data_IF_769561307934
#
_entry.id   IF_769561307934
#
_cell.length_a   1.000
_cell.length_b   1.000
_cell.length_c   1.000
_cell.angle_alpha   90.00
_cell.angle_beta   90.00
_cell.angle_gamma   90.00
#
_symmetry.space_group_name_H-M   'P 1'
#
loop_
_entity.id
_entity.type
_entity.pdbx_description
1 polymer ?
#
# COMPACT_ATOMS: atom_id res chain seq x y z
N UNK A 1 -33.36 7.71 35.80
CA UNK A 1 -32.41 7.07 36.98
C UNK A 1 -31.19 7.01 36.33
N UNK A 2 -29.96 8.09 37.04
CA UNK A 2 -28.42 8.30 36.47
C UNK A 2 -27.85 8.03 38.00
N UNK A 3 -27.18 7.02 37.63
CA UNK A 3 -26.10 6.61 39.22
C UNK A 3 -24.94 7.67 38.74
N UNK A 4 -25.08 9.01 39.39
CA UNK A 4 -23.73 8.91 39.57
C UNK A 4 -22.94 8.75 40.99
N UNK A 5 -21.66 8.53 40.03
CA UNK A 5 -20.65 7.65 41.49
C UNK A 5 -20.01 8.82 41.41
N UNK A 6 -20.53 9.53 43.23
CA UNK A 6 -19.57 10.29 43.82
C UNK A 6 -18.48 9.90 44.63
N UNK A 7 -17.68 9.85 44.02
CA UNK A 7 -16.17 10.02 44.79
C UNK A 7 -15.38 10.82 46.09
N UNK A 8 -15.35 10.90 46.75
CA UNK A 8 -15.57 11.84 47.96
C UNK A 8 -14.13 12.01 48.06
N UNK A 9 -13.75 13.71 47.57
CA UNK A 9 -12.90 13.93 48.02
C UNK A 9 -12.79 14.70 49.21
N UNK A 10 -11.85 14.41 50.77
CA UNK A 10 -12.21 15.12 52.11
C UNK A 10 -11.51 16.02 51.70
N UNK A 11 -12.23 17.13 51.60
CA UNK A 11 -12.16 18.69 51.91
C UNK A 11 -11.59 19.05 53.59
N UNK A 12 -10.23 18.12 54.09
CA UNK A 12 -9.61 18.42 55.11
C UNK A 12 -8.32 19.32 54.67
N UNK A 13 -8.18 20.37 54.94
CA UNK A 13 -6.47 20.83 55.23
C UNK A 13 -5.77 20.05 54.74
N UNK A 14 -4.95 19.96 53.27
CA UNK A 14 -3.84 19.66 53.47
C UNK A 14 -3.16 19.08 54.82
N UNK A 15 -3.18 17.75 55.18
CA UNK A 15 -1.85 17.50 56.63
C UNK A 15 -0.53 17.96 56.16
N UNK A 16 0.00 18.70 57.12
CA UNK A 16 1.69 19.25 56.65
C UNK A 16 2.05 17.96 56.64
N UNK A 17 2.89 17.38 55.47
CA UNK A 17 3.43 16.43 55.77
C UNK A 17 4.99 16.71 56.41
N UNK A 18 5.22 16.56 57.32
CA UNK A 18 6.18 16.81 58.18
C UNK A 18 7.50 15.93 57.78
N UNK A 19 7.72 15.58 56.22
CA UNK A 19 8.78 15.13 55.69
C UNK A 19 9.26 16.52 55.14
N UNK A 20 10.60 16.35 55.80
CA UNK A 20 11.98 17.17 55.85
C UNK A 20 12.29 17.27 54.20
N UNK A 21 11.11 17.02 52.89
CA UNK A 21 12.04 17.18 51.76
C UNK A 21 12.81 17.70 51.36
N UNK A 22 14.13 17.25 51.20
CA UNK A 22 15.45 17.86 50.59
C UNK A 22 15.53 19.28 49.82
N UNK A 23 15.75 20.31 50.44
CA UNK A 23 15.93 21.76 49.88
C UNK A 23 16.17 21.72 47.99
N UNK A 24 17.29 20.49 47.76
CA UNK A 24 17.34 20.39 45.99
C UNK A 24 16.15 20.06 45.87
N UNK A 25 15.67 18.80 46.26
CA UNK A 25 14.30 18.21 45.51
C UNK A 25 13.22 19.10 45.84
N UNK A 26 12.68 19.72 46.71
CA UNK A 26 11.92 21.51 47.07
C UNK A 26 12.12 22.31 45.90
N UNK A 27 13.67 22.94 45.57
CA UNK A 27 13.84 23.91 44.52
C UNK A 27 13.93 23.20 42.75
N UNK A 28 14.01 21.97 43.19
CA UNK A 28 13.61 20.99 41.97
C UNK A 28 12.32 20.99 40.86
N UNK A 29 11.17 21.07 42.38
CA UNK A 29 9.46 21.04 42.29
C UNK A 29 9.60 22.09 41.55
N UNK A 30 9.92 23.14 42.57
CA UNK A 30 9.24 24.25 41.93
C UNK A 30 9.95 24.86 40.55
N UNK A 31 10.89 24.80 39.91
CA UNK A 31 11.28 24.88 38.68
C UNK A 31 10.16 24.31 37.95
N UNK A 32 10.05 22.88 37.85
CA UNK A 32 9.26 22.24 37.45
C UNK A 32 7.88 22.51 37.53
N UNK A 33 7.25 22.74 38.40
CA UNK A 33 6.06 23.10 39.18
C UNK A 33 4.79 23.77 37.33
N UNK A 34 5.60 24.81 37.01
CA UNK A 34 4.82 25.05 35.50
C UNK A 34 5.02 24.40 34.62
N UNK A 35 5.84 23.27 34.32
CA UNK A 35 6.51 22.57 33.23
C UNK A 35 5.48 21.36 33.02
N UNK A 36 4.84 20.36 31.83
CA UNK A 36 4.32 19.64 31.46
C UNK A 36 4.63 18.50 32.31
N UNK A 37 3.15 17.34 32.14
CA UNK A 37 3.75 16.45 33.38
C UNK A 37 4.89 15.37 32.47
N UNK A 38 5.13 15.32 30.96
CA UNK A 38 5.72 14.35 30.16
C UNK A 38 7.34 15.08 30.54
N UNK A 39 7.71 16.69 30.99
CA UNK A 39 8.87 17.13 30.87
C UNK A 39 9.56 17.35 32.97
N UNK A 40 8.24 16.80 33.58
CA UNK A 40 8.72 16.89 34.62
C UNK A 40 9.53 15.17 35.54
N UNK A 41 8.50 14.07 34.28
CA UNK A 41 9.10 12.87 34.29
C UNK A 41 10.31 12.79 33.50
N UNK A 42 10.83 13.31 32.57
CA UNK A 42 12.39 13.28 31.76
C UNK A 42 12.77 13.42 32.92
N UNK A 43 12.73 14.77 33.67
CA UNK A 43 14.11 15.28 34.69
C UNK A 43 14.09 14.29 35.37
N UNK A 44 12.70 13.80 36.21
CA UNK A 44 13.19 12.28 36.82
C UNK A 44 13.46 11.11 36.70
N UNK A 45 13.17 10.83 35.63
CA UNK A 45 13.80 9.48 35.14
C UNK A 45 15.77 10.09 34.59
N UNK A 46 15.84 10.99 34.02
CA UNK A 46 17.48 11.56 33.99
C UNK A 46 17.62 11.01 35.45
N UNK A 47 17.19 12.21 36.78
CA UNK A 47 17.42 11.98 38.01
C UNK A 47 18.15 10.34 38.75
N UNK A 48 17.35 9.28 37.67
CA UNK A 48 17.18 7.98 38.73
C UNK A 48 18.59 7.52 37.90
N UNK A 49 18.35 7.84 36.15
CA UNK A 49 19.23 7.49 35.74
C UNK A 49 20.86 7.78 35.93
N UNK A 50 20.85 8.95 36.78
CA UNK A 50 22.38 9.85 37.38
C UNK A 50 22.47 8.81 38.71
N UNK A 51 21.55 8.49 39.00
CA UNK A 51 21.95 8.06 40.89
C UNK A 51 21.68 6.21 40.09
N UNK A 52 21.21 5.65 39.46
CA UNK A 52 21.54 4.35 39.27
C UNK A 52 22.74 4.15 38.40
N UNK A 53 23.69 5.27 38.03
CA UNK A 53 24.94 5.40 38.07
C UNK A 53 25.94 4.73 39.28
N UNK A 54 25.57 4.63 40.54
CA UNK A 54 25.90 3.89 41.55
C UNK A 54 26.69 2.42 40.74
N UNK A 55 27.66 2.22 41.28
CA UNK A 55 29.36 1.59 40.84
C UNK A 55 28.72 0.50 39.75
N UNK A 56 29.46 1.09 38.71
CA UNK A 56 29.42 -0.23 37.31
C UNK A 56 29.97 -1.36 37.86
N UNK A 57 29.38 -2.21 38.42
CA UNK A 57 29.88 -3.16 39.14
C UNK A 57 30.79 -4.18 37.94
N UNK A 58 30.58 -4.20 36.83
CA UNK A 58 31.06 -4.93 35.59
C UNK A 58 32.28 -4.44 35.21
N UNK A 59 33.75 -4.82 35.29
CA UNK A 59 34.74 -4.83 34.32
C UNK A 59 34.22 -4.15 33.01
N UNK A 60 33.54 -5.08 32.05
CA UNK A 60 33.05 -5.03 30.95
C UNK A 60 32.06 -3.48 30.77
N UNK A 61 31.49 -2.94 31.74
CA UNK A 61 30.26 -2.36 31.73
C UNK A 61 31.34 -0.66 31.51
N UNK A 62 32.73 -0.85 32.62
CA UNK A 62 33.21 0.06 32.64
C UNK A 62 34.21 0.39 31.54
N UNK A 63 34.90 -0.54 30.50
CA UNK A 63 35.45 -0.52 29.23
C UNK A 63 34.99 0.08 28.51
N UNK A 64 33.19 -0.42 28.35
CA UNK A 64 31.92 0.18 27.26
C UNK A 64 32.28 1.52 27.42
N UNK A 65 31.80 2.34 28.98
CA UNK A 65 31.83 3.57 29.06
C UNK A 65 32.88 4.05 29.10
N UNK A 66 34.17 3.83 29.29
CA UNK A 66 35.44 4.61 28.92
C UNK A 66 35.45 4.20 27.57
N UNK A 67 35.50 3.66 26.94
CA UNK A 67 35.38 3.88 25.00
C UNK A 67 34.80 4.90 24.62
N UNK A 68 33.10 5.16 25.46
CA UNK A 68 32.34 6.37 24.79
C UNK A 68 32.70 7.80 25.47
N UNK A 69 33.82 7.82 26.66
CA UNK A 69 33.93 9.07 27.20
C UNK A 69 34.93 9.40 26.45
N UNK A 70 36.37 8.42 26.21
CA UNK A 70 37.12 8.88 25.44
C UNK A 70 36.60 9.48 24.07
N UNK A 71 35.82 8.85 23.20
CA UNK A 71 34.93 9.80 21.73
C UNK A 71 34.78 11.10 22.16
N UNK A 72 33.83 11.15 23.67
CA UNK A 72 32.97 12.65 23.98
C UNK A 72 34.38 13.39 23.74
N UNK A 73 35.70 12.95 24.29
CA UNK A 73 36.13 14.07 25.12
C UNK A 73 37.35 14.49 23.95
N UNK A 74 37.26 13.40 22.58
CA UNK A 74 38.31 14.05 21.70
C UNK A 74 37.01 14.66 20.61
N UNK A 75 36.06 14.37 20.45
CA UNK A 75 35.25 15.00 19.47
C UNK A 75 34.27 16.11 20.15
N UNK A 76 34.06 16.28 20.98
CA UNK A 76 33.09 16.78 22.01
C UNK A 76 31.76 16.99 21.61
N UNK A 77 31.11 15.71 20.84
CA UNK A 77 29.88 15.38 20.20
C UNK A 77 29.38 13.78 20.86
N UNK A 78 28.22 14.24 20.76
CA UNK A 78 27.45 12.53 21.54
C UNK A 78 27.53 11.68 20.48
N UNK A 79 28.47 10.20 20.69
CA UNK A 79 28.53 9.50 19.71
C UNK A 79 27.40 8.77 19.19
N UNK A 80 27.67 9.23 17.73
CA UNK A 80 26.86 8.68 16.90
C UNK A 80 27.12 7.38 16.79
N UNK A 81 26.39 6.02 16.27
CA UNK A 81 26.49 4.62 16.55
C UNK A 81 28.03 4.66 15.27
N UNK A 82 27.69 5.46 13.92
CA UNK A 82 28.85 4.96 13.02
C UNK A 82 29.30 5.89 12.89
N UNK A 83 29.29 6.94 13.75
CA UNK A 83 30.34 8.31 13.81
C UNK A 83 31.74 7.45 14.53
N UNK A 84 30.93 6.83 15.52
CA UNK A 84 31.85 6.20 16.98
C UNK A 84 32.62 4.96 15.82
N UNK A 85 31.97 3.80 15.51
CA UNK A 85 33.00 2.74 14.83
C UNK A 85 33.98 3.13 13.59
N UNK A 86 33.59 4.30 13.09
CA UNK A 86 34.48 4.99 12.69
C UNK A 86 35.94 5.57 12.94
N UNK A 87 35.69 6.19 13.87
CA UNK A 87 36.58 6.66 15.03
C UNK A 87 37.20 5.65 15.32
N UNK A 88 36.31 4.89 16.12
CA UNK A 88 37.12 3.69 16.68
C UNK A 88 37.87 2.64 15.95
N UNK A 89 37.62 2.82 14.11
CA UNK A 89 38.78 1.98 13.53
C UNK A 89 39.94 2.73 13.02
N UNK A 90 39.64 4.26 13.72
CA UNK A 90 41.24 4.99 12.88
C UNK A 90 42.03 5.20 13.97
N UNK A 91 42.08 4.96 15.76
CA UNK A 91 42.57 4.77 16.95
C UNK A 91 43.37 3.37 16.62
N UNK A 92 42.54 2.17 16.37
CA UNK A 92 43.38 0.55 15.95
C UNK A 92 43.57 0.40 17.69
N UNK A 93 42.92 0.69 18.79
CA UNK A 93 43.39 0.36 19.92
C UNK A 93 42.37 -0.34 20.49
N UNK A 94 43.12 -2.03 20.82
CA UNK A 94 42.22 -3.23 20.82
C UNK A 94 41.13 -2.79 22.73
N UNK A 95 41.42 -1.70 22.79
CA UNK A 95 41.27 -1.82 24.10
C UNK A 95 39.74 -1.30 24.07
N UNK A 96 39.39 -0.40 22.95
CA UNK A 96 38.10 -0.10 22.67
C UNK A 96 37.39 -0.62 22.35
N UNK A 97 35.93 -0.64 22.70
CA UNK A 97 34.47 -1.32 22.94
C UNK A 97 34.46 -1.24 21.33
N UNK A 98 33.70 -2.39 20.57
CA UNK A 98 33.00 -2.76 19.59
C UNK A 98 31.67 -2.13 19.75
N UNK A 99 30.51 -1.02 18.82
CA UNK A 99 29.42 -0.57 18.92
C UNK A 99 28.45 -1.89 19.36
N UNK A 100 28.67 -2.44 17.98
CA UNK A 100 28.04 -3.89 18.33
C UNK A 100 28.15 -4.93 19.51
N UNK A 101 29.03 -4.76 20.43
CA UNK A 101 29.45 -5.42 21.84
C UNK A 101 28.43 -4.48 22.81
N UNK A 102 28.31 -3.03 22.80
CA UNK A 102 27.34 -2.46 23.17
C UNK A 102 25.81 -2.69 23.23
N UNK A 103 25.66 -2.56 21.70
CA UNK A 103 24.65 -2.86 21.36
C UNK A 103 23.86 -4.44 21.97
N UNK A 104 25.00 -5.49 21.78
CA UNK A 104 24.35 -6.99 22.12
C UNK A 104 23.89 -6.59 23.83
N UNK A 105 24.59 -6.22 24.70
CA UNK A 105 24.50 -5.40 25.82
C UNK A 105 23.06 -5.16 26.34
N UNK A 106 23.03 -3.41 25.72
CA UNK A 106 21.98 -2.77 25.98
C UNK A 106 20.82 -2.95 25.05
N UNK A 107 20.56 -3.88 24.05
CA UNK A 107 19.97 -4.35 23.19
C UNK A 107 19.91 -3.21 22.19
N UNK A 108 20.30 -1.43 22.42
CA UNK A 108 20.03 -0.85 21.20
C UNK A 108 21.10 0.27 21.30
N UNK A 109 21.69 0.83 20.62
CA UNK A 109 22.59 2.20 20.72
C UNK A 109 22.54 3.37 21.60
N UNK A 110 21.12 3.81 21.69
CA UNK A 110 20.25 5.15 22.28
C UNK A 110 20.63 3.98 24.06
N UNK A 111 19.70 3.19 23.81
CA UNK A 111 19.90 2.49 25.66
C UNK A 111 21.47 2.40 26.16
N UNK A 112 22.39 1.67 25.30
CA UNK A 112 23.83 2.21 26.11
C UNK A 112 24.00 3.72 26.05
N UNK A 113 23.54 4.57 25.24
CA UNK A 113 24.16 5.30 25.91
C UNK A 113 23.53 6.29 27.11
N UNK A 114 22.27 6.09 27.17
CA UNK A 114 21.29 6.48 28.52
C UNK A 114 21.78 5.38 29.50
N UNK A 115 21.83 4.50 29.66
CA UNK A 115 22.25 3.10 31.26
C UNK A 115 23.27 3.69 31.20
N UNK A 116 24.55 4.13 30.14
CA UNK A 116 25.99 4.50 30.43
C UNK A 116 26.17 5.97 31.24
N UNK A 117 24.90 6.73 31.21
CA UNK A 117 25.27 7.80 30.98
C UNK A 117 25.62 9.05 30.65
N UNK A 118 25.61 8.64 29.01
CA UNK A 118 26.46 9.40 28.21
C UNK A 118 25.41 10.52 27.48
N UNK A 119 24.27 10.09 27.50
CA UNK A 119 23.09 10.68 26.86
C UNK A 119 21.61 10.14 27.25
N UNK A 120 21.20 11.12 28.41
CA UNK A 120 19.50 10.61 28.77
C UNK A 120 18.25 10.81 27.69
N UNK A 121 17.83 9.49 27.60
CA UNK A 121 17.17 9.26 26.75
C UNK A 121 15.81 10.14 26.10
N UNK A 122 15.44 10.70 25.60
CA UNK A 122 14.00 11.54 25.52
C UNK A 122 13.17 10.56 25.76
N UNK A 123 12.17 10.21 26.67
CA UNK A 123 11.08 9.67 26.73
C UNK A 123 10.14 9.17 25.81
N UNK A 124 10.12 7.74 25.18
CA UNK A 124 10.34 7.53 23.46
C UNK A 124 8.17 7.57 23.44
N UNK A 125 7.58 7.22 24.76
CA UNK A 125 6.41 7.64 24.99
C UNK A 125 6.45 9.17 24.32
N UNK A 126 6.56 10.47 25.32
CA UNK A 126 7.04 12.16 24.96
C UNK A 126 7.47 12.35 23.67
N UNK A 127 8.58 11.48 23.12
CA UNK A 127 8.63 12.06 21.86
C UNK A 127 7.85 11.06 20.66
N UNK A 128 6.92 10.53 20.93
CA UNK A 128 5.61 9.84 20.45
C UNK A 128 4.65 11.13 20.46
N UNK A 129 4.45 11.39 21.59
CA UNK A 129 3.31 12.27 21.80
C UNK A 129 3.56 13.43 20.99
N UNK A 130 5.25 14.20 20.79
CA UNK A 130 5.50 15.55 20.13
C UNK A 130 5.53 14.96 18.41
N UNK A 131 6.14 14.13 18.23
CA UNK A 131 5.74 13.27 17.19
C UNK A 131 5.06 13.07 15.85
N UNK A 132 3.50 12.94 16.80
CA UNK A 132 2.64 12.14 16.49
C UNK A 132 1.18 13.28 16.95
N UNK A 133 1.29 13.87 17.75
CA UNK A 133 0.20 14.75 18.34
C UNK A 133 0.07 13.47 19.56
N UNK A 134 -1.06 14.60 19.86
CA UNK A 134 -2.01 13.94 21.22
C UNK A 134 -2.98 12.60 20.51
N UNK A 135 -3.32 11.45 21.66
CA UNK A 135 -3.75 10.21 20.54
C UNK A 135 -5.23 10.63 20.16
N UNK A 136 -5.92 10.40 18.80
CA UNK A 136 -7.14 10.43 18.25
C UNK A 136 -8.15 9.80 19.13
N UNK A 137 -9.04 10.15 19.66
CA UNK A 137 -9.68 9.27 20.71
C UNK A 137 -10.97 8.16 19.99
N UNK A 138 -11.60 7.58 20.40
CA UNK A 138 -12.42 6.97 19.37
C UNK A 138 -13.43 7.14 18.92
N UNK A 139 -13.83 8.56 20.27
CA UNK A 139 -15.01 8.96 19.72
C UNK A 139 -14.43 10.14 18.82
N UNK A 140 -13.40 10.87 18.72
CA UNK A 140 -13.10 11.85 17.62
C UNK A 140 -12.86 11.21 16.22
N UNK A 141 -12.50 9.66 16.15
CA UNK A 141 -12.63 9.31 15.08
C UNK A 141 -14.12 8.21 14.29
N UNK A 142 -14.99 8.37 15.57
CA UNK A 142 -16.00 8.21 14.79
C UNK A 142 -17.05 9.58 14.36
N UNK A 143 -16.83 10.52 14.73
CA UNK A 143 -17.36 11.97 14.67
C UNK A 143 -16.31 12.59 13.70
N UNK A 144 -15.42 12.31 12.96
CA UNK A 144 -15.00 12.95 11.92
C UNK A 144 -15.58 11.93 10.84
N UNK A 145 -15.73 10.55 10.81
CA UNK A 145 -16.76 9.37 9.87
C UNK A 145 -18.00 10.47 10.14
N UNK A 146 -18.92 10.62 10.76
CA UNK A 146 -20.17 11.45 10.77
C UNK A 146 -20.15 12.37 10.06
N UNK A 147 -18.80 13.36 10.02
CA UNK A 147 -18.67 14.72 9.82
C UNK A 147 -18.40 14.74 8.14
N UNK A 148 -18.14 13.55 7.88
CA UNK A 148 -17.32 13.04 6.02
C UNK A 148 -18.56 12.73 5.88
N UNK A 149 -19.53 11.96 6.60
CA UNK A 149 -20.65 11.54 5.42
C UNK A 149 -21.70 12.46 5.37
N UNK A 150 -22.31 13.33 6.31
CA UNK A 150 -23.07 14.76 6.45
C UNK A 150 -22.48 15.84 5.31
N UNK A 151 -21.09 15.76 5.24
CA UNK A 151 -20.56 16.78 4.29
C UNK A 151 -20.62 16.48 2.72
N UNK A 152 -20.31 14.97 2.74
CA UNK A 152 -20.31 14.06 1.20
C UNK A 152 -22.07 13.88 1.06
N UNK A 153 -22.99 14.45 1.55
CA UNK A 153 -24.36 13.62 1.56
C UNK A 153 -24.82 12.59 1.90
N UNK A 154 -23.66 11.46 1.98
CA UNK A 154 -23.87 9.90 1.88
C UNK A 154 -23.02 9.34 3.29
N UNK A 155 -23.50 8.48 3.68
CA UNK A 155 -23.03 7.58 4.75
C UNK A 155 -21.85 6.26 3.95
N UNK A 156 -22.92 5.83 2.85
CA UNK A 156 -21.57 5.30 2.19
C UNK A 156 -20.27 5.53 1.05
N UNK A 157 -19.70 6.42 1.67
CA UNK A 157 -18.12 6.66 1.40
C UNK A 157 -17.20 5.90 1.14
N UNK A 158 -16.26 6.07 0.22
CA UNK A 158 -15.08 5.21 -0.01
C UNK A 158 -13.93 6.00 1.06
N UNK A 159 -12.99 4.99 1.44
CA UNK A 159 -12.03 5.46 2.07
C UNK A 159 -11.12 6.63 1.63
N UNK A 160 -10.64 6.43 -0.23
CA UNK A 160 -9.94 7.61 -0.62
C UNK A 160 -11.49 9.24 -0.51
N UNK A 161 -12.39 8.83 -0.93
CA UNK A 161 -13.57 10.05 -0.36
C UNK A 161 -13.18 10.75 0.55
N UNK A 162 -12.80 9.89 1.96
CA UNK A 162 -12.79 10.07 3.54
C UNK A 162 -11.02 10.64 3.35
N UNK A 163 -10.07 10.19 3.02
CA UNK A 163 -8.62 10.79 2.93
C UNK A 163 -8.86 12.27 2.18
N UNK A 164 -9.57 12.00 1.39
CA UNK A 164 -9.52 13.52 0.17
C UNK A 164 -10.32 14.63 1.20
N UNK A 165 -11.45 14.51 1.82
CA UNK A 165 -12.20 15.36 2.77
C UNK A 165 -11.21 15.78 3.68
N UNK A 166 -10.73 14.38 4.47
CA UNK A 166 -10.01 14.92 5.82
C UNK A 166 -8.76 15.77 5.90
N UNK A 167 -8.13 15.79 4.26
CA UNK A 167 -6.78 16.88 4.42
C UNK A 167 -7.57 18.35 3.96
N UNK A 168 -8.64 18.38 2.64
CA UNK A 168 -9.33 19.47 2.88
C UNK A 168 -9.97 20.43 3.79
N UNK A 169 -10.48 18.97 5.38
CA UNK A 169 -11.20 19.94 6.38
C UNK A 169 -10.00 20.82 7.07
N UNK A 170 -8.91 19.96 7.28
CA UNK A 170 -7.67 20.04 8.20
C UNK A 170 -6.72 21.35 7.15
N UNK A 171 -7.39 21.88 6.16
CA UNK A 171 -6.74 23.30 5.53
C UNK A 171 -7.70 24.14 5.91
N UNK A 172 -8.98 24.54 6.13
CA UNK A 172 -9.66 25.09 6.92
C UNK A 172 -8.92 26.10 7.72
N UNK A 173 -9.17 27.28 8.48
CA UNK A 173 -8.85 28.32 9.45
C UNK A 173 -9.86 28.02 10.51
N UNK A 174 -10.92 27.54 9.96
CA UNK A 174 -12.22 27.24 11.42
C UNK A 174 -11.90 25.85 11.86
N UNK A 175 -10.74 25.30 11.26
CA UNK A 175 -10.83 23.92 11.72
C UNK A 175 -9.17 23.43 12.25
N UNK A 176 -8.93 24.82 12.56
CA UNK A 176 -7.13 24.76 12.69
C UNK A 176 -6.98 24.27 14.59
N UNK A 177 -6.56 23.28 14.94
CA UNK A 177 -6.54 22.59 16.20
C UNK A 177 -7.45 21.45 16.15
N UNK A 178 -8.67 20.87 15.41
CA UNK A 178 -9.68 19.75 14.92
C UNK A 178 -8.58 18.51 14.76
N UNK A 179 -8.68 17.38 15.46
CA UNK A 179 -8.24 16.35 15.22
C UNK A 179 -8.70 15.18 14.66
N UNK A 180 -8.83 15.48 12.87
CA UNK A 180 -8.89 14.77 12.18
C UNK A 180 -8.36 13.43 11.63
N UNK A 181 -8.55 12.33 11.83
CA UNK A 181 -7.36 11.12 11.65
C UNK A 181 -7.56 10.67 10.25
N UNK A 182 -6.67 10.85 9.37
CA UNK A 182 -6.73 11.32 7.87
C UNK A 182 -6.39 10.13 7.37
N UNK A 183 -5.14 8.98 7.83
CA UNK A 183 -5.10 7.37 7.54
C UNK A 183 -6.21 6.43 8.00
N UNK A 184 -6.26 5.77 7.09
CA UNK A 184 -7.42 4.70 7.10
C UNK A 184 -7.11 3.11 8.23
N UNK A 185 -5.26 3.26 8.54
CA UNK A 185 -4.85 2.79 9.16
C UNK A 185 -5.65 2.78 10.83
N UNK A 186 -6.28 4.00 11.37
CA UNK A 186 -6.69 4.25 12.41
C UNK A 186 -7.84 3.70 12.79
N UNK A 187 -9.07 3.96 11.95
CA UNK A 187 -10.02 2.86 12.14
C UNK A 187 -10.06 1.40 11.94
N UNK A 188 -9.14 0.98 10.93
CA UNK A 188 -8.87 -0.71 10.69
C UNK A 188 -8.07 -0.98 11.74
N UNK A 189 -7.69 -0.51 12.71
CA UNK A 189 -6.87 -0.76 14.08
C UNK A 189 -8.02 -1.09 15.23
N UNK A 190 -8.75 -0.41 15.17
CA UNK A 190 -9.25 -0.16 16.01
C UNK A 190 -11.05 -0.88 16.29
N UNK A 191 -11.41 -0.93 15.35
CA UNK A 191 -12.73 -1.53 14.18
C UNK A 191 -12.05 -2.79 13.38
N UNK A 192 -11.53 -3.23 13.39
CA UNK A 192 -11.39 -4.27 12.13
C UNK A 192 -11.04 -3.81 10.46
N UNK A 193 -12.45 -3.38 10.53
CA UNK A 193 -12.57 -2.79 9.23
C UNK A 193 -13.23 -1.40 9.47
N UNK A 194 -13.08 -0.53 7.91
CA UNK A 194 -13.57 0.67 8.16
C UNK A 194 -15.16 0.50 7.91
N UNK A 195 -15.62 -0.43 7.04
CA UNK A 195 -17.14 -1.01 7.30
C UNK A 195 -17.81 -0.65 8.90
N UNK A 196 -17.21 -1.66 9.89
CA UNK A 196 -17.58 -1.45 11.22
C UNK A 196 -17.13 -0.17 11.95
N UNK A 197 -16.29 0.95 11.83
CA UNK A 197 -16.08 1.63 11.71
C UNK A 197 -17.15 2.48 11.67
N UNK A 198 -17.88 2.64 10.70
CA UNK A 198 -18.90 3.00 9.99
C UNK A 198 -20.10 2.84 10.67
N UNK A 199 -20.78 1.70 10.67
CA UNK A 199 -21.71 1.22 11.89
C UNK A 199 -21.63 1.64 13.15
N UNK A 200 -19.91 1.55 13.74
CA UNK A 200 -19.93 1.88 14.97
C UNK A 200 -20.18 3.68 15.04
N UNK A 201 -20.15 4.07 14.20
CA UNK A 201 -20.26 5.71 13.83
C UNK A 201 -21.81 5.69 13.74
N UNK A 202 -22.58 4.94 13.86
CA UNK A 202 -24.06 4.90 13.73
C UNK A 202 -24.36 5.50 11.73
N UNK A 203 -23.28 5.53 10.92
CA UNK A 203 -23.72 5.39 9.39
C UNK A 203 -24.12 4.17 8.79
N UNK A 204 -25.06 3.94 8.00
CA UNK A 204 -25.38 3.16 7.43
C UNK A 204 -24.42 2.51 5.95
N UNK A 205 -23.67 1.57 6.64
CA UNK A 205 -22.26 1.62 4.83
C UNK A 205 -23.37 0.75 3.77
N UNK A 206 -25.11 0.23 3.86
CA UNK A 206 -25.37 -0.46 3.13
C UNK A 206 -26.35 0.58 2.29
N UNK A 207 -25.87 2.19 2.90
CA UNK A 207 -27.24 3.31 2.12
C UNK A 207 -27.58 2.92 0.81
N UNK A 208 -28.79 3.16 0.36
CA UNK A 208 -29.14 2.55 -1.23
C UNK A 208 -28.45 3.28 -1.89
N UNK A 209 -27.66 4.37 -2.11
CA UNK A 209 -26.71 4.71 -2.91
C UNK A 209 -25.64 3.90 -3.87
N UNK A 210 -25.56 2.86 -3.00
CA UNK A 210 -24.47 2.08 -3.56
C UNK A 210 -24.52 0.59 -2.94
N UNK A 211 -25.65 0.40 -3.70
CA UNK A 211 -26.31 -1.57 -2.84
C UNK A 211 -24.61 -2.62 -3.40
N UNK A 212 -24.02 -2.76 -2.29
CA UNK A 212 -23.31 -4.21 -2.28
C UNK A 212 -24.21 -5.32 -3.11
N UNK A 213 -25.13 -5.05 -3.62
CA UNK A 213 -25.60 -6.79 -4.09
C UNK A 213 -24.76 -7.56 -4.58
N UNK A 214 -25.02 -9.02 -4.01
CA UNK A 214 -24.22 -9.85 -4.93
C UNK A 214 -24.54 -9.69 -6.33
N UNK A 215 -23.35 -9.58 -7.33
CA UNK A 215 -24.27 -9.78 -8.95
C UNK A 215 -24.80 -11.58 -8.64
N UNK A 216 -25.51 -12.23 -8.86
CA UNK A 216 -25.18 -13.51 -10.00
C UNK A 216 -24.55 -13.85 -10.93
N UNK A 217 -23.93 -15.18 -10.97
CA UNK A 217 -23.19 -15.12 -12.62
C UNK A 217 -24.18 -15.11 -13.91
N UNK A 218 -25.35 -14.72 -13.60
CA UNK A 218 -26.42 -14.76 -14.98
C UNK A 218 -26.69 -13.07 -14.90
N UNK A 219 -26.25 -12.51 -13.83
CA UNK A 219 -26.29 -11.01 -13.92
C UNK A 219 -25.39 -10.35 -14.62
N UNK A 220 -23.83 -11.18 -13.89
CA UNK A 220 -22.90 -10.40 -14.97
C UNK A 220 -22.88 -10.94 -16.58
N UNK A 221 -23.19 -12.22 -16.87
CA UNK A 221 -23.38 -11.92 -17.83
C UNK A 221 -24.05 -11.21 -19.22
N UNK A 222 -25.03 -11.12 -18.33
CA UNK A 222 -26.19 -10.35 -19.17
C UNK A 222 -25.70 -9.14 -19.42
N UNK A 223 -24.76 -8.57 -18.07
CA UNK A 223 -24.43 -7.02 -18.35
C UNK A 223 -22.84 -7.22 -19.21
N UNK A 224 -22.19 -8.35 -19.45
CA UNK A 224 -21.12 -8.34 -20.67
C UNK A 224 -22.03 -8.46 -21.96
N UNK A 225 -23.11 -9.56 -21.84
CA UNK A 225 -23.46 -9.53 -23.49
C UNK A 225 -23.68 -7.82 -23.82
N UNK A 226 -24.69 -7.04 -22.83
CA UNK A 226 -24.83 -5.79 -22.88
C UNK A 226 -23.89 -4.75 -23.21
N UNK A 227 -23.26 -5.31 -22.57
CA UNK A 227 -21.46 -4.80 -23.16
C UNK A 227 -21.03 -5.02 -24.93
N UNK A 228 -21.05 -5.88 -24.97
CA UNK A 228 -20.42 -6.52 -25.99
C UNK A 228 -21.56 -6.34 -27.78
N UNK A 229 -22.56 -5.91 -27.55
CA UNK A 229 -23.46 -5.45 -28.16
C UNK A 229 -23.24 -3.97 -28.53
N UNK A 230 -22.67 -3.08 -27.34
CA UNK A 230 -22.60 -1.54 -27.35
C UNK A 230 -21.06 -0.99 -27.62
N UNK A 231 -20.16 -1.78 -27.51
CA UNK A 231 -18.85 -1.53 -28.13
C UNK A 231 -18.25 -2.05 -29.23
N UNK A 232 -17.81 -1.77 -30.31
CA UNK A 232 -17.35 -2.34 -31.34
C UNK A 232 -15.75 -2.81 -31.36
N UNK A 233 -15.95 -4.07 -31.94
CA UNK A 233 -14.66 -4.80 -31.66
C UNK A 233 -14.96 -5.96 -30.65
N UNK A 234 -13.41 -6.26 -30.17
CA UNK A 234 -13.47 -7.32 -29.02
C UNK A 234 -13.67 -6.95 -28.05
N UNK A 235 -13.90 -7.64 -26.78
CA UNK A 235 -14.51 -6.75 -25.64
C UNK A 235 -13.30 -6.78 -24.41
N UNK A 236 -12.52 -5.73 -24.51
CA UNK A 236 -11.49 -5.43 -23.77
C UNK A 236 -11.46 -5.27 -22.47
N UNK A 237 -10.62 -5.27 -21.29
CA UNK A 237 -10.78 -4.77 -20.11
C UNK A 237 -11.00 -3.03 -20.53
N UNK A 238 -10.36 -2.82 -21.13
CA UNK A 238 -9.85 -0.88 -20.98
C UNK A 238 -11.38 -0.41 -21.97
N UNK A 239 -12.11 -1.12 -23.16
CA UNK A 239 -13.37 -0.74 -23.37
C UNK A 239 -14.84 -0.76 -22.60
N UNK A 240 -14.33 -1.77 -21.58
CA UNK A 240 -15.36 -2.23 -20.43
C UNK A 240 -15.35 -1.14 -19.71
N UNK A 241 -14.64 -0.38 -19.11
CA UNK A 241 -14.02 0.31 -18.32
C UNK A 241 -14.42 1.75 -18.61
N UNK A 242 -14.34 1.59 -20.04
CA UNK A 242 -14.55 3.27 -20.29
C UNK A 242 -16.45 2.99 -20.39
N UNK A 243 -16.45 1.97 -21.53
CA UNK A 243 -18.06 1.82 -21.27
C UNK A 243 -19.05 2.11 -19.88
N UNK A 244 -18.51 1.22 -19.35
CA UNK A 244 -18.75 1.72 -17.49
C UNK A 244 -19.19 2.55 -16.97
N UNK A 245 -17.80 3.74 -17.29
CA UNK A 245 -17.99 4.90 -16.75
C UNK A 245 -18.97 5.81 -17.65
N UNK A 246 -19.31 5.30 -18.76
CA UNK A 246 -20.12 6.38 -19.49
C UNK A 246 -21.60 6.10 -19.07
N UNK A 247 -21.79 4.42 -18.67
CA UNK A 247 -23.24 4.32 -18.66
C UNK A 247 -23.27 4.97 -17.23
N UNK A 248 -22.50 4.71 -15.75
CA UNK A 248 -22.34 5.23 -15.16
C UNK A 248 -23.07 6.26 -14.87
N UNK A 249 -22.28 7.52 -15.60
CA UNK A 249 -22.03 8.73 -15.56
C UNK A 249 -23.67 9.83 -16.43
N UNK A 250 -23.99 8.56 -17.24
CA UNK A 250 -25.51 8.77 -18.10
C UNK A 250 -26.33 8.52 -17.41
N UNK A 251 -27.24 7.20 -16.23
CA UNK A 251 -27.73 7.37 -15.08
C UNK A 251 -27.72 8.04 -14.27
N UNK A 252 -26.02 8.85 -13.80
CA UNK A 252 -25.86 9.71 -13.09
C UNK A 252 -26.97 11.38 -13.32
N UNK A 253 -27.04 11.36 -14.79
CA UNK A 253 -27.65 12.69 -15.32
C UNK A 253 -28.92 12.55 -15.38
N UNK A 254 -29.63 11.26 -15.36
CA UNK A 254 -30.88 10.91 -14.99
C UNK A 254 -31.30 10.94 -13.87
N UNK A 255 -30.65 11.42 -12.43
CA UNK A 255 -31.06 10.73 -11.39
C UNK A 255 -31.18 9.31 -11.01
N UNK A 256 -30.85 8.84 -11.58
CA UNK A 256 -30.93 6.92 -11.85
C UNK A 256 -29.81 6.35 -11.05
N UNK A 257 -30.15 5.41 -10.22
CA UNK A 257 -28.88 4.72 -9.47
C UNK A 257 -29.41 3.17 -10.07
N UNK A 258 -28.17 3.09 -11.24
CA UNK A 258 -27.99 1.69 -11.73
C UNK A 258 -26.50 0.76 -11.47
N UNK A 259 -26.49 -0.93 -11.40
CA UNK A 259 -25.22 -1.01 -10.98
C UNK A 259 -25.35 -2.12 -12.19
N UNK A 260 -23.81 -1.65 -11.98
CA UNK A 260 -22.90 -2.25 -13.31
C UNK A 260 -21.50 -2.45 -12.62
N UNK A 261 -21.43 -3.59 -12.59
CA UNK A 261 -20.10 -4.76 -12.13
C UNK A 261 -18.97 -3.71 -12.76
N UNK A 262 -17.55 -4.24 -11.71
CA UNK A 262 -16.50 -3.53 -12.26
C UNK A 262 -15.44 -4.80 -13.10
N UNK A 263 -14.53 -4.41 -13.91
CA UNK A 263 -13.57 -5.84 -14.51
C UNK A 263 -13.58 -6.98 -13.54
N UNK A 264 -12.80 -6.36 -12.08
CA UNK A 264 -12.64 -7.34 -10.78
C UNK A 264 -13.44 -8.12 -11.08
N UNK A 265 -14.88 -7.81 -10.34
CA UNK A 265 -15.80 -8.70 -10.45
C UNK A 265 -15.61 -9.90 -11.10
N UNK A 266 -15.71 -9.72 -12.14
CA UNK A 266 -15.77 -10.92 -13.52
C UNK A 266 -14.34 -11.75 -13.04
N UNK A 267 -13.77 -11.30 -12.98
CA UNK A 267 -11.99 -11.85 -12.55
C UNK A 267 -12.42 -12.41 -11.39
N UNK A 268 -13.22 -12.37 -10.82
CA UNK A 268 -13.38 -13.07 -9.12
C UNK A 268 -14.19 -14.18 -8.92
N UNK A 269 -15.34 -14.13 -9.91
CA UNK A 269 -16.25 -15.13 -10.50
C UNK A 269 -16.30 -16.25 -11.24
N UNK A 270 -15.15 -15.38 -12.60
CA UNK A 270 -14.86 -16.28 -13.57
C UNK A 270 -13.61 -16.91 -13.91
N UNK A 271 -12.85 -16.25 -12.74
CA UNK A 271 -11.28 -16.96 -12.86
C UNK A 271 -10.18 -16.17 -13.68
N UNK A 272 -11.00 -15.37 -14.34
CA UNK A 272 -10.62 -14.53 -15.19
C UNK A 272 -11.17 -13.28 -16.43
N UNK A 273 -11.15 -12.28 -16.72
CA UNK A 273 -11.78 -11.46 -17.94
C UNK A 273 -12.18 -12.33 -19.10
N UNK A 274 -10.48 -12.99 -19.65
CA UNK A 274 -10.94 -13.65 -20.72
C UNK A 274 -11.83 -14.91 -20.73
N UNK A 275 -11.90 -15.68 -19.14
CA UNK A 275 -12.96 -16.40 -19.46
C UNK A 275 -14.68 -15.90 -18.97
N UNK A 276 -14.82 -14.90 -18.61
CA UNK A 276 -15.94 -14.13 -18.84
C UNK A 276 -16.47 -13.90 -19.74
N UNK A 277 -15.44 -13.46 -20.95
CA UNK A 277 -15.68 -13.53 -22.26
C UNK A 277 -16.22 -14.53 -22.87
N UNK A 278 -14.85 -15.51 -22.47
CA UNK A 278 -15.63 -16.69 -23.47
C UNK A 278 -16.37 -17.48 -23.22
N UNK A 279 -17.02 -17.55 -21.95
CA UNK A 279 -18.68 -17.77 -21.40
C UNK A 279 -19.71 -17.08 -22.49
N UNK A 280 -19.48 -16.04 -22.95
CA UNK A 280 -20.31 -14.98 -23.40
C UNK A 280 -20.48 -15.19 -25.25
N UNK A 281 -19.08 -15.72 -25.59
CA UNK A 281 -18.79 -16.16 -26.84
C UNK A 281 -18.48 -17.40 -27.46
N UNK A 282 -18.86 -18.20 -26.52
CA UNK A 282 -19.36 -19.86 -26.91
C UNK A 282 -17.81 -20.55 -26.72
N UNK A 283 -16.97 -19.99 -26.89
CA UNK A 283 -14.89 -20.24 -26.78
C UNK A 283 -14.67 -21.39 -25.71
N UNK A 284 -14.48 -22.50 -25.92
CA UNK A 284 -13.66 -23.44 -25.06
C UNK A 284 -12.97 -23.23 -23.98
N UNK A 285 -12.96 -22.75 -22.80
CA UNK A 285 -11.82 -22.87 -21.57
C UNK A 285 -10.69 -24.01 -21.43
N UNK A 286 -9.25 -24.28 -21.34
CA UNK A 286 -8.73 -24.88 -21.12
C UNK A 286 -8.16 -23.70 -19.17
N UNK A 287 -7.67 -24.21 -18.25
CA UNK A 287 -7.54 -23.71 -17.13
C UNK A 287 -6.25 -23.70 -16.74
N UNK A 288 -5.79 -24.55 -17.33
CA UNK A 288 -4.47 -24.91 -17.00
C UNK A 288 -2.83 -23.66 -17.71
N UNK A 289 -3.26 -22.92 -19.21
CA UNK A 289 -2.79 -22.44 -19.82
C UNK A 289 -1.71 -20.93 -18.65
N UNK A 290 -2.50 -20.53 -17.97
CA UNK A 290 -1.89 -18.20 -18.16
C UNK A 290 -1.15 -17.98 -16.69
N UNK A 291 -0.53 -18.58 -16.14
CA UNK A 291 0.41 -18.62 -15.36
C UNK A 291 2.34 -17.85 -16.30
N UNK A 292 2.09 -17.36 -17.08
CA UNK A 292 3.50 -17.04 -17.85
C UNK A 292 3.15 -15.76 -18.98
N UNK A 293 4.06 -15.66 -19.35
CA UNK A 293 4.08 -14.64 -20.68
C UNK A 293 3.22 -15.09 -21.75
N UNK A 294 2.63 -13.92 -22.33
CA UNK A 294 1.73 -14.55 -23.22
C UNK A 294 1.94 -15.84 -24.34
N UNK A 295 0.98 -17.14 -23.67
CA UNK A 295 0.78 -18.07 -24.29
C UNK A 295 -0.05 -17.91 -25.62
N UNK A 296 0.81 -17.55 -26.82
CA UNK A 296 0.29 -17.46 -28.24
C UNK A 296 -0.15 -18.97 -28.40
N UNK A 297 -1.40 -19.05 -28.86
CA UNK A 297 -1.87 -20.37 -29.96
C UNK A 297 -1.36 -20.32 -31.56
N UNK A 298 -1.69 -21.77 -31.49
CA UNK A 298 -1.46 -22.16 -33.20
C UNK A 298 -2.32 -20.94 -33.90
N UNK A 299 -3.62 -20.89 -33.50
CA UNK A 299 -4.77 -20.28 -34.13
C UNK A 299 -4.70 -18.76 -34.71
N UNK A 300 -4.15 -18.31 -32.94
CA UNK A 300 -3.34 -16.84 -32.94
C UNK A 300 -2.50 -16.37 -34.27
N UNK A 301 -1.01 -17.37 -33.84
CA UNK A 301 -0.21 -17.21 -34.76
C UNK A 301 -0.82 -16.81 -36.25
N UNK A 302 -1.82 -17.91 -36.82
CA UNK A 302 -1.88 -18.23 -37.93
C UNK A 302 -2.75 -16.73 -38.37
N UNK A 303 -3.47 -16.30 -37.38
CA UNK A 303 -4.37 -14.84 -37.72
C UNK A 303 -3.31 -13.98 -37.98
N UNK A 304 -2.57 -13.73 -36.91
CA UNK A 304 -1.62 -12.32 -36.65
C UNK A 304 -0.68 -12.38 -38.24
N UNK A 305 -0.52 -13.42 -38.75
CA UNK A 305 0.76 -13.87 -40.05
C UNK A 305 -0.70 -13.12 -41.01
N UNK A 306 -1.48 -13.63 -41.14
CA UNK A 306 -2.39 -13.43 -42.31
C UNK A 306 -2.95 -11.85 -42.30
N UNK A 307 -2.92 -10.85 -41.06
CA UNK A 307 -2.98 -9.68 -40.89
C UNK A 307 -2.24 -8.88 -41.32
N UNK A 308 -0.68 -9.63 -41.25
CA UNK A 308 0.38 -8.81 -41.50
C UNK A 308 0.69 -9.02 -42.78
N UNK A 309 0.36 -10.33 -43.62
CA UNK A 309 0.30 -10.52 -44.98
C UNK A 309 -0.55 -9.42 -45.61
N UNK A 310 -1.80 -9.30 -45.27
CA UNK A 310 -2.71 -8.18 -46.06
C UNK A 310 -2.29 -6.78 -46.37
N UNK A 311 -1.71 -6.78 -44.87
CA UNK A 311 -1.26 -5.10 -44.37
C UNK A 311 -0.09 -4.83 -45.15
N UNK A 312 1.14 -5.86 -45.50
CA UNK A 312 2.30 -5.91 -46.34
C UNK A 312 2.71 -6.35 -47.87
N UNK A 313 1.38 -7.41 -48.29
CA UNK A 313 1.41 -7.97 -49.79
C UNK A 313 2.64 -8.66 -49.96
N UNK A 314 3.06 -8.68 -51.20
CA UNK A 314 4.07 -8.96 -51.79
C UNK A 314 4.98 -8.04 -51.92
N UNK A 315 6.66 -8.07 -51.64
CA UNK A 315 7.18 -9.62 -51.08
C UNK A 315 6.84 -9.18 -49.57
N UNK A 316 6.38 -10.47 -49.15
CA UNK A 316 6.64 -10.34 -47.80
C UNK A 316 7.78 -11.13 -47.12
N UNK A 317 8.57 -9.97 -47.12
CA UNK A 317 10.22 -10.12 -46.68
C UNK A 317 10.27 -10.31 -44.96
N UNK A 318 11.28 -11.26 -44.23
CA UNK A 318 11.71 -10.88 -42.92
C UNK A 318 11.63 -9.39 -42.63
N UNK A 319 12.61 -8.79 -43.10
CA UNK A 319 12.65 -7.39 -42.79
C UNK A 319 11.32 -6.73 -42.98
N UNK A 320 10.29 -6.56 -43.21
CA UNK A 320 9.20 -6.30 -43.50
C UNK A 320 8.55 -6.54 -42.42
N UNK A 321 8.28 -7.74 -42.26
CA UNK A 321 7.15 -8.22 -41.24
C UNK A 321 8.24 -7.67 -39.54
N UNK A 322 9.32 -7.75 -39.61
CA UNK A 322 10.20 -7.46 -38.50
C UNK A 322 9.72 -5.68 -37.86
N UNK A 323 9.99 -5.19 -39.35
CA UNK A 323 9.53 -3.26 -39.16
C UNK A 323 8.18 -3.27 -38.63
N UNK A 324 6.94 -3.72 -39.58
CA UNK A 324 5.81 -3.88 -39.04
C UNK A 324 5.63 -4.07 -37.25
N UNK A 325 6.37 -5.39 -37.19
CA UNK A 325 6.02 -5.59 -35.50
C UNK A 325 6.63 -4.56 -34.76
N UNK A 326 7.30 -3.80 -35.09
CA UNK A 326 8.04 -2.86 -34.49
C UNK A 326 6.90 -1.50 -34.14
N UNK A 327 6.98 -1.67 -35.35
CA UNK A 327 5.57 -0.38 -35.95
C UNK A 327 4.30 -0.52 -34.75
N UNK A 328 3.86 -1.48 -35.12
CA UNK A 328 2.61 -2.05 -34.12
C UNK A 328 2.63 -1.34 -32.98
N UNK A 329 4.25 -2.31 -32.33
CA UNK A 329 4.12 -2.20 -30.45
C UNK A 329 4.46 -0.62 -30.11
N UNK A 330 4.71 0.76 -31.34
CA UNK A 330 4.55 1.36 -30.67
C UNK A 330 3.20 2.59 -30.97
N UNK A 331 2.49 1.73 -31.29
CA UNK A 331 0.96 1.88 -31.55
C UNK A 331 0.57 2.34 -29.65
N UNK A 332 0.29 3.22 -28.98
CA UNK A 332 -0.56 3.36 -27.94
C UNK A 332 -1.02 2.70 -27.37
N UNK A 333 -2.05 1.79 -28.05
CA UNK A 333 -3.00 0.81 -27.32
C UNK A 333 -3.03 -0.30 -28.03
N UNK A 334 -1.86 -0.88 -28.06
CA UNK A 334 -2.01 -2.47 -28.36
C UNK A 334 -1.66 -3.22 -27.30
N UNK A 335 -2.54 -3.80 -27.23
CA UNK A 335 -2.77 -4.46 -25.74
C UNK A 335 -2.14 -5.77 -25.71
N UNK A 336 -2.33 -6.29 -26.96
CA UNK A 336 -1.03 -7.63 -27.31
C UNK A 336 -0.59 -7.49 -28.62
N UNK A 337 1.09 -7.20 -27.98
CA UNK A 337 1.88 -6.90 -29.47
C UNK A 337 1.93 -8.39 -30.49
N UNK A 338 2.10 -8.21 -31.68
CA UNK A 338 2.33 -9.01 -32.75
C UNK A 338 3.19 -9.76 -32.14
N UNK A 339 3.44 -11.16 -32.78
CA UNK A 339 4.89 -12.17 -32.02
C UNK A 339 5.75 -11.23 -33.02
N UNK A 340 6.94 -11.55 -32.01
CA UNK A 340 8.08 -11.22 -32.82
C UNK A 340 8.25 -12.18 -34.24
N UNK A 341 9.59 -11.82 -34.41
CA UNK A 341 10.32 -13.13 -35.72
C UNK A 341 10.96 -14.39 -35.08
N UNK A 342 11.39 -14.17 -34.16
CA UNK A 342 11.63 -15.40 -33.09
C UNK A 342 10.39 -16.44 -32.18
N UNK A 343 9.36 -16.18 -31.98
CA UNK A 343 8.71 -16.26 -31.62
C UNK A 343 7.58 -17.14 -32.98
N UNK A 344 7.13 -16.81 -34.23
CA UNK A 344 7.22 -17.00 -35.18
C UNK A 344 8.03 -18.28 -35.39
N UNK A 345 9.68 -17.93 -35.40
CA UNK A 345 10.32 -18.87 -35.95
C UNK A 345 10.02 -20.30 -35.63
N UNK A 346 10.41 -19.97 -33.79
CA UNK A 346 10.63 -20.74 -32.63
C UNK A 346 9.44 -21.88 -33.14
N UNK A 347 8.45 -21.67 -33.30
CA UNK A 347 6.67 -22.77 -33.33
C UNK A 347 6.83 -23.33 -35.21
N UNK A 348 7.52 -22.24 -36.21
CA UNK A 348 7.01 -22.50 -37.70
C UNK A 348 8.21 -22.77 -38.43
N UNK A 349 9.23 -23.47 -37.77
CA UNK A 349 10.71 -23.86 -38.17
C UNK A 349 11.79 -23.12 -38.87
N UNK A 350 10.81 -22.40 -40.09
CA UNK A 350 11.40 -21.56 -40.85
C UNK A 350 10.49 -20.64 -41.24
N UNK A 351 11.41 -19.29 -41.49
CA UNK A 351 10.35 -17.87 -42.13
C UNK A 351 9.62 -18.32 -43.73
N UNK A 352 10.73 -18.97 -44.42
CA UNK A 352 10.72 -19.42 -46.10
C UNK A 352 9.22 -20.20 -46.12
N UNK A 353 9.74 -21.54 -45.07
CA UNK A 353 8.35 -22.14 -44.62
C UNK A 353 6.77 -21.72 -44.20
N UNK A 354 6.74 -20.73 -43.35
CA UNK A 354 5.84 -19.92 -42.85
C UNK A 354 5.12 -19.12 -43.69
N UNK A 355 6.26 -18.46 -44.50
CA UNK A 355 5.27 -17.56 -45.58
C UNK A 355 5.12 -18.29 -47.05
N UNK A 356 5.02 -19.32 -47.17
CA UNK A 356 4.66 -20.46 -48.22
C UNK A 356 3.56 -20.62 -47.64
N UNK A 357 3.10 -21.35 -46.31
CA UNK A 357 2.04 -21.58 -45.74
C UNK A 357 0.90 -20.45 -45.69
N UNK A 358 1.66 -19.26 -45.08
CA UNK A 358 1.06 -17.85 -45.37
C UNK A 358 -0.14 -17.75 -46.60
N UNK A 359 0.58 -18.23 -47.82
CA UNK A 359 0.40 -17.78 -49.65
C UNK A 359 -0.29 -18.74 -49.81
N UNK A 360 -0.30 -19.98 -49.36
CA UNK A 360 -1.61 -20.83 -49.67
C UNK A 360 -2.63 -20.99 -48.51
N UNK A 361 -2.60 -20.16 -47.63
CA UNK A 361 -3.25 -20.04 -46.51
C UNK A 361 -4.68 -19.15 -47.40
N UNK A 362 -3.82 -17.98 -47.48
CA UNK A 362 -4.49 -17.09 -48.37
C UNK A 362 -5.22 -17.44 -49.87
N UNK A 363 -4.48 -17.86 -50.60
CA UNK A 363 -5.06 -18.65 -51.90
C UNK A 363 -5.98 -19.38 -51.79
N UNK A 364 -6.41 -20.25 -50.60
CA UNK A 364 -6.96 -21.59 -50.87
C UNK A 364 -8.09 -21.10 -49.83
N UNK A 365 -7.69 -20.09 -49.02
CA UNK A 365 -8.96 -19.56 -47.94
C UNK A 365 -8.88 -20.68 -46.69
N UNK A 366 -8.17 -21.18 -46.59
CA UNK A 366 -8.16 -22.39 -45.66
C UNK A 366 -6.65 -21.96 -44.77
N UNK A 367 -6.97 -21.78 -43.64
CA UNK A 367 -5.60 -21.71 -42.34
C UNK A 367 -4.88 -22.98 -41.88
N UNK A 368 -5.71 -23.96 -41.81
CA UNK A 368 -5.28 -25.43 -40.70
C UNK A 368 -4.28 -25.50 -41.49
N UNK A 369 -3.66 -25.65 -42.55
CA UNK A 369 -2.38 -25.95 -43.25
C UNK A 369 -1.06 -25.00 -42.05
N UNK A 370 -1.37 -23.67 -42.15
CA UNK A 370 -0.31 -23.14 -41.50
C UNK A 370 -0.56 -22.93 -39.91
N UNK A 371 -1.92 -23.66 -38.85
CA UNK A 371 -1.74 -23.87 -37.82
C UNK A 371 -1.38 -25.19 -37.39
N UNK A 372 -1.51 -26.22 -38.14
CA UNK A 372 -1.19 -27.59 -37.98
C UNK A 372 0.59 -27.44 -38.43
N UNK A 373 1.48 -26.35 -38.82
CA UNK A 373 3.02 -26.04 -39.14
C UNK A 373 2.92 -25.50 -37.76
N UNK A 374 2.36 -24.90 -36.97
CA UNK A 374 2.67 -24.21 -35.57
C UNK A 374 2.50 -25.43 -34.69
N UNK A 375 1.96 -26.43 -34.78
CA UNK A 375 1.52 -27.61 -34.07
C UNK A 375 2.71 -28.33 -34.18
N UNK A 376 3.13 -28.72 -35.32
CA UNK A 376 4.11 -29.71 -35.65
C UNK A 376 5.38 -28.71 -34.63
N UNK A 377 5.55 -27.88 -34.53
CA UNK A 377 6.46 -27.22 -34.07
C UNK A 377 6.64 -26.95 -32.36
N UNK A 378 5.36 -27.64 -32.01
CA UNK A 378 5.58 -28.26 -30.28
C UNK A 378 4.73 -27.09 -29.72
N UNK A 379 4.03 -26.07 -30.35
CA UNK A 379 2.83 -25.39 -29.45
C UNK A 379 1.46 -26.21 -29.16
N UNK A 380 1.25 -26.10 -27.92
CA UNK A 380 -0.01 -27.34 -28.23
C UNK A 380 -1.09 -25.88 -27.92
N UNK A 381 -2.28 -26.28 -28.07
CA UNK A 381 -3.34 -25.75 -29.01
C UNK A 381 -4.61 -26.14 -27.85
#
# INVERSE_FOLDING_TARGET
MSAQLDFPYPDGPAEESLRTSDLLARALFSQLRNRTIHERRYVLEALIAASNGGEMTSPRMRVMKASLAWYQAESGKIPAKVAYERWRKEQDDPGLCPANRMIRHFSTWNRALNDLGIKPMPDPPALRVLSRGQQISDEEVLQALRDCAADLGSDNFTIAQYEKWAKAELLKPENRGRKIPISKSIATRRWGTVRQAKIAAGLDPNSPYHSTGHFTDEELLDQLIGAREQIEGRLSTAKYAVWRKAKLEEARRRGEVIRVPCAFTFHSHFGGWLNAVAKIEGLPINPHEHRGPPVYTPDWLAEQLLIAYDELGEPFFTSSYVQWVRDKRKEVDVDFPPPDYTTVTRHGVSWPEVRDKVRVAIKTGNIEPLIEQFKKGGMNG
#
